data_IF_499308193139
#
_entry.id   IF_499308193139
#
_cell.length_a   1.000
_cell.length_b   1.000
_cell.length_c   1.000
_cell.angle_alpha   90.00
_cell.angle_beta   90.00
_cell.angle_gamma   90.00
#
_symmetry.space_group_name_H-M   'P 1'
#
loop_
_entity.id
_entity.type
_entity.pdbx_description
1 polymer ?
#
# COMPACT_ATOMS: atom_id res chain seq x y z
N UNK A 1 -4.81 16.32 30.95
CA UNK A 1 -3.28 17.19 31.01
C UNK A 1 -2.12 16.56 31.67
N UNK A 2 -2.61 15.60 32.41
CA UNK A 2 -1.65 15.01 33.82
C UNK A 2 -1.19 13.69 32.92
N UNK A 3 -2.11 12.84 32.17
CA UNK A 3 -1.85 11.75 31.39
C UNK A 3 -0.65 11.33 29.99
N UNK A 4 -1.05 12.54 29.30
CA UNK A 4 -0.52 13.11 28.33
C UNK A 4 0.71 13.38 28.13
N UNK A 5 1.46 14.22 29.24
CA UNK A 5 3.43 13.84 29.51
C UNK A 5 3.58 12.92 30.02
N UNK A 6 2.96 11.83 31.10
CA UNK A 6 3.75 10.50 31.41
C UNK A 6 4.05 9.72 30.31
N UNK A 7 2.93 9.37 29.06
CA UNK A 7 2.75 8.77 27.72
C UNK A 7 4.05 9.02 27.33
N UNK A 8 3.88 10.49 26.92
CA UNK A 8 5.80 11.04 26.47
C UNK A 8 7.17 10.81 27.16
N UNK A 9 6.86 10.53 27.78
CA UNK A 9 8.00 10.15 29.05
C UNK A 9 8.46 9.15 29.05
N UNK A 10 7.61 7.77 29.18
CA UNK A 10 7.52 6.45 28.59
C UNK A 10 8.42 6.39 27.65
N UNK A 11 7.77 6.68 26.81
CA UNK A 11 8.00 7.17 25.14
C UNK A 11 9.73 7.57 25.45
N UNK A 12 10.20 8.68 25.64
CA UNK A 12 11.63 9.00 25.81
C UNK A 12 12.28 7.69 26.27
N UNK A 13 11.84 7.14 27.30
CA UNK A 13 13.06 6.05 27.86
C UNK A 13 12.94 5.26 27.07
N UNK A 14 12.00 5.12 26.23
CA UNK A 14 12.04 3.54 25.10
C UNK A 14 13.30 3.98 24.23
N UNK A 15 12.97 5.16 23.54
CA UNK A 15 13.73 5.63 22.50
C UNK A 15 15.26 6.40 23.02
N UNK A 16 16.05 6.41 24.01
CA UNK A 16 17.24 6.11 24.66
C UNK A 16 17.99 5.01 24.94
N UNK A 17 17.57 3.84 24.57
CA UNK A 17 18.70 2.84 24.40
C UNK A 17 18.57 1.90 25.80
N UNK A 18 18.15 2.62 26.81
CA UNK A 18 18.12 1.72 27.81
C UNK A 18 17.55 0.07 27.70
N UNK A 19 18.11 -1.06 27.91
CA UNK A 19 17.94 -2.55 27.87
C UNK A 19 16.97 -2.64 29.36
N UNK A 20 15.88 -2.59 28.74
CA UNK A 20 14.43 -3.10 29.66
C UNK A 20 14.68 -4.35 29.98
N UNK A 21 14.73 -5.36 30.94
CA UNK A 21 14.75 -6.38 31.16
C UNK A 21 13.45 -6.83 31.53
N UNK A 22 13.34 -8.07 31.10
CA UNK A 22 12.83 -9.07 30.95
C UNK A 22 11.79 -9.22 32.42
N UNK A 23 12.34 -9.04 33.61
CA UNK A 23 11.97 -9.07 34.96
C UNK A 23 11.61 -7.51 35.31
N UNK A 24 11.55 -6.32 34.09
CA UNK A 24 10.99 -5.39 34.92
C UNK A 24 9.25 -4.98 34.04
N UNK A 25 8.46 -3.94 35.34
CA UNK A 25 7.27 -3.81 34.81
C UNK A 25 6.97 -2.33 34.86
N UNK A 26 6.14 -2.06 33.50
CA UNK A 26 5.11 -1.03 33.28
C UNK A 26 4.15 -0.70 34.25
N UNK A 27 4.87 0.38 34.88
CA UNK A 27 3.54 0.88 35.92
C UNK A 27 2.26 1.80 34.90
N UNK A 28 1.19 0.97 35.08
CA UNK A 28 0.08 2.48 34.67
C UNK A 28 -0.72 2.70 35.85
N UNK A 29 -1.30 3.89 35.47
CA UNK A 29 -2.04 4.22 36.46
C UNK A 29 -3.88 4.39 35.47
N UNK A 30 -5.07 3.73 35.86
CA UNK A 30 -6.05 4.12 35.04
C UNK A 30 -6.56 5.52 35.73
N UNK A 31 -7.63 5.89 34.82
CA UNK A 31 -8.76 7.14 34.85
C UNK A 31 -9.19 7.06 36.58
N UNK A 32 -9.75 5.50 37.19
CA UNK A 32 -10.50 5.56 38.70
C UNK A 32 -9.00 5.84 40.04
N UNK A 33 -7.31 5.71 39.40
CA UNK A 33 -6.07 5.92 40.02
C UNK A 33 -5.51 4.93 40.69
N UNK A 34 -6.38 3.62 40.10
CA UNK A 34 -5.57 2.42 40.62
C UNK A 34 -4.43 2.00 39.60
N UNK A 35 -3.34 1.33 40.71
CA UNK A 35 -2.03 1.23 39.97
C UNK A 35 -2.15 -0.10 38.95
N UNK A 36 -1.77 -0.29 37.97
CA UNK A 36 -1.88 -1.55 37.30
C UNK A 36 -0.23 -1.60 36.66
N UNK A 37 0.39 -3.20 37.03
CA UNK A 37 1.17 -3.45 36.42
C UNK A 37 2.03 -4.42 35.07
N UNK A 38 2.14 -3.98 33.97
CA UNK A 38 2.24 -4.53 33.03
C UNK A 38 3.65 -5.19 32.97
N UNK A 39 3.56 -6.41 32.78
CA UNK A 39 4.90 -7.15 32.29
C UNK A 39 5.66 -6.31 31.23
N UNK A 40 7.15 -6.28 31.20
CA UNK A 40 7.94 -6.02 30.06
C UNK A 40 7.95 -6.86 29.17
N UNK A 41 7.99 -7.26 29.00
CA UNK A 41 7.24 -8.25 27.39
C UNK A 41 5.62 -7.92 26.88
N UNK A 42 5.01 -8.02 27.52
CA UNK A 42 3.78 -7.97 27.05
C UNK A 42 3.51 -6.42 26.81
N UNK A 43 4.22 -5.63 27.30
CA UNK A 43 4.02 -4.26 26.50
C UNK A 43 5.36 -4.34 25.51
N UNK A 44 6.07 -4.40 25.52
CA UNK A 44 6.69 -4.65 24.01
C UNK A 44 6.33 -5.57 23.10
N UNK A 45 5.32 -6.55 23.25
CA UNK A 45 4.54 -7.06 22.44
C UNK A 45 3.61 -6.49 22.10
N UNK A 46 2.85 -5.82 22.50
CA UNK A 46 1.68 -4.72 22.17
C UNK A 46 2.52 -3.52 21.40
N UNK A 47 3.44 -2.73 21.61
CA UNK A 47 4.29 -1.84 21.33
C UNK A 47 4.86 -2.17 19.86
N UNK A 48 5.15 -3.63 19.70
CA UNK A 48 5.31 -3.71 18.23
C UNK A 48 4.43 -4.14 17.36
N UNK A 49 3.66 -4.95 17.68
CA UNK A 49 2.27 -4.97 16.93
C UNK A 49 1.52 -3.70 16.52
N UNK A 50 1.87 -2.65 17.49
CA UNK A 50 0.98 -1.07 17.27
C UNK A 50 2.08 -0.86 15.86
N UNK A 51 3.02 -0.69 16.10
CA UNK A 51 3.82 0.04 15.36
C UNK A 51 3.92 -0.95 14.28
N UNK A 52 4.01 -2.57 14.03
CA UNK A 52 3.85 -3.34 12.25
C UNK A 52 2.54 -2.69 11.97
N UNK A 53 1.60 -2.58 12.76
CA UNK A 53 -0.07 -2.24 12.31
C UNK A 53 0.61 -0.66 11.73
N UNK A 54 0.87 0.46 12.54
CA UNK A 54 1.04 1.09 11.81
C UNK A 54 1.93 1.61 10.33
N UNK A 55 3.04 0.49 10.29
CA UNK A 55 3.41 0.73 9.24
C UNK A 55 2.98 -0.11 7.74
N UNK A 56 2.00 -1.18 8.19
CA UNK A 56 1.68 -1.98 7.26
C UNK A 56 0.45 -0.82 7.20
N UNK A 57 -0.39 -0.07 8.09
CA UNK A 57 -1.57 1.29 7.56
C UNK A 57 -0.88 2.01 6.35
N UNK A 58 0.66 2.57 6.59
CA UNK A 58 1.44 3.60 6.22
C UNK A 58 1.30 2.99 4.74
N UNK A 59 2.10 1.89 4.65
CA UNK A 59 2.36 0.96 3.18
C UNK A 59 0.89 1.10 2.62
N UNK A 60 -0.03 0.13 3.06
CA UNK A 60 -1.25 0.45 2.62
C UNK A 60 -1.98 1.75 1.92
N UNK A 61 -1.40 3.12 2.75
CA UNK A 61 -1.97 4.50 2.36
C UNK A 61 -1.17 4.99 1.18
N UNK A 62 0.33 4.75 0.67
CA UNK A 62 0.94 5.04 0.11
C UNK A 62 0.98 4.54 -0.80
N UNK A 63 0.38 3.42 -1.14
CA UNK A 63 0.31 2.47 -2.55
C UNK A 63 2.09 1.92 -2.62
N UNK A 64 2.09 0.68 -3.29
CA UNK A 64 3.16 0.15 -3.77
C UNK A 64 3.33 0.10 -4.95
N UNK A 65 4.59 0.39 -5.78
CA UNK A 65 4.83 0.84 -6.99
C UNK A 65 5.46 -0.92 -7.16
N UNK A 66 4.96 -1.34 -8.09
CA UNK A 66 5.81 -2.72 -9.26
C UNK A 66 6.33 -2.75 -10.10
N UNK A 67 7.62 -2.53 -10.39
CA UNK A 67 7.91 -2.51 -11.73
C UNK A 67 8.25 -3.92 -12.50
N UNK A 68 7.75 -4.52 -13.95
CA UNK A 68 7.64 -5.34 -14.43
C UNK A 68 7.76 -5.26 -15.74
N UNK A 69 8.49 -6.56 -16.34
CA UNK A 69 8.61 -6.09 -17.79
C UNK A 69 7.74 -7.73 -18.46
N UNK A 70 7.10 -8.19 -17.80
CA UNK A 70 6.28 -9.44 -17.73
C UNK A 70 5.17 -9.00 -18.81
N UNK A 71 4.64 -9.67 -19.69
CA UNK A 71 3.83 -9.38 -20.62
C UNK A 71 2.12 -10.12 -20.02
N UNK A 72 2.06 -10.96 -19.15
CA UNK A 72 0.76 -11.65 -18.50
C UNK A 72 1.46 -11.95 -17.09
N UNK A 73 -0.04 -10.68 -16.84
CA UNK A 73 0.33 -10.06 -15.11
C UNK A 73 -1.16 -10.08 -14.37
N UNK A 74 -0.83 -11.29 -12.88
CA UNK A 74 -1.61 -11.14 -11.96
C UNK A 74 -1.60 -9.93 -11.55
N UNK A 75 -2.35 -8.59 -11.28
CA UNK A 75 -2.28 -7.48 -10.31
C UNK A 75 -2.62 -7.50 -9.26
N UNK A 76 -2.39 -7.54 -8.53
CA UNK A 76 -2.26 -7.41 -6.96
C UNK A 76 -3.42 -5.92 -6.34
N UNK A 77 -4.33 -5.77 -6.20
CA UNK A 77 -4.99 -4.55 -5.82
C UNK A 77 -4.50 -3.65 -4.86
N UNK A 78 -4.33 -2.36 -5.02
CA UNK A 78 -3.92 -1.08 -4.02
C UNK A 78 -2.68 -1.00 -4.34
N UNK A 79 -1.96 -1.39 -5.65
CA UNK A 79 -0.81 -1.50 -6.28
C UNK A 79 -0.29 -0.58 -7.63
N UNK A 80 0.43 0.34 -7.85
CA UNK A 80 0.52 0.48 -9.06
C UNK A 80 1.51 -0.79 -9.85
N UNK A 81 1.60 -0.71 -10.82
CA UNK A 81 2.49 -1.81 -11.68
C UNK A 81 2.71 -0.86 -12.91
N UNK A 82 4.27 -0.67 -13.19
CA UNK A 82 4.63 0.01 -13.81
C UNK A 82 5.64 -0.92 -14.55
N UNK A 83 5.49 -0.80 -16.43
CA UNK A 83 6.21 -1.44 -17.06
C UNK A 83 7.42 -0.47 -17.98
N UNK A 84 8.56 -1.62 -17.47
CA UNK A 84 9.56 -0.81 -18.47
C UNK A 84 9.95 -1.95 -18.86
N UNK A 85 10.19 -2.17 -20.27
CA UNK A 85 10.44 -1.36 -21.04
C UNK A 85 9.14 -1.14 -21.66
N UNK A 86 9.16 0.00 -23.14
CA UNK A 86 7.72 -0.02 -23.87
C UNK A 86 6.99 -1.58 -23.99
N UNK A 87 5.75 -1.75 -23.98
CA UNK A 87 4.86 -2.73 -24.11
C UNK A 87 3.97 -2.72 -25.52
N UNK A 88 3.80 -3.82 -25.93
CA UNK A 88 2.95 -3.81 -27.22
C UNK A 88 1.42 -4.88 -26.82
N UNK A 89 2.03 -6.02 -25.74
CA UNK A 89 1.18 -7.45 -25.60
C UNK A 89 0.96 -7.32 -24.19
N UNK A 90 -0.28 -7.00 -23.69
CA UNK A 90 -0.18 -7.18 -22.23
C UNK A 90 -1.67 -8.12 -22.18
N UNK A 91 -1.48 -8.96 -21.15
CA UNK A 91 -2.47 -10.17 -20.57
C UNK A 91 -2.89 -9.74 -19.19
N UNK A 92 -3.62 -8.67 -18.47
CA UNK A 92 -3.84 -8.58 -17.30
C UNK A 92 -4.74 -9.74 -16.86
N UNK A 93 -4.73 -9.81 -15.65
CA UNK A 93 -5.47 -10.40 -14.57
C UNK A 93 -5.64 -9.74 -13.27
N UNK A 94 -6.63 -10.05 -12.40
CA UNK A 94 -6.58 -9.55 -11.38
C UNK A 94 -6.96 -10.39 -10.07
N UNK A 95 -5.96 -10.16 -9.23
CA UNK A 95 -5.97 -11.48 -8.00
C UNK A 95 -7.40 -10.20 -7.43
N UNK A 96 -8.13 -11.49 -6.36
CA UNK A 96 -9.34 -11.05 -5.88
C UNK A 96 -8.57 -10.61 -4.38
N UNK A 97 -8.98 -8.86 -4.01
CA UNK A 97 -9.09 -8.13 -3.14
C UNK A 97 -9.94 -8.43 -1.74
N UNK A 98 -9.27 -7.53 -1.06
CA UNK A 98 -9.99 -7.60 0.47
C UNK A 98 -11.61 -7.44 -0.04
N UNK A 99 -13.26 -8.08 0.18
CA UNK A 99 -14.40 -7.50 0.28
C UNK A 99 -14.51 -6.26 0.72
N UNK A 100 -13.92 -5.58 2.12
CA UNK A 100 -14.37 -4.83 2.97
C UNK A 100 -13.12 -3.56 2.68
N UNK A 101 -12.75 -3.64 1.46
CA UNK A 101 -12.08 -2.38 1.94
C UNK A 101 -12.37 -1.66 0.03
N UNK A 102 -11.93 -0.94 -0.78
CA UNK A 102 -12.04 -0.57 -1.91
C UNK A 102 -10.83 -0.51 -2.59
N UNK A 103 -10.82 -1.82 -3.32
CA UNK A 103 -9.95 -2.28 -4.40
C UNK A 103 -9.15 -1.62 -5.79
N UNK A 104 -8.83 -1.06 -5.70
CA UNK A 104 -8.02 -0.36 -7.12
C UNK A 104 -7.16 -0.83 -7.30
N UNK A 105 -6.77 -1.16 -8.81
CA UNK A 105 -5.95 -1.72 -9.69
C UNK A 105 -5.08 -0.71 -10.74
N UNK A 106 -4.20 -0.40 -10.34
CA UNK A 106 -3.51 0.98 -11.05
C UNK A 106 -2.29 0.15 -12.20
N UNK A 107 -2.19 0.66 -12.94
CA UNK A 107 -1.05 0.45 -13.89
C UNK A 107 -0.54 1.81 -14.32
N UNK A 108 0.83 1.29 -15.56
CA UNK A 108 1.56 2.67 -15.93
C UNK A 108 2.33 1.54 -16.76
N UNK A 109 2.26 2.65 -18.25
CA UNK A 109 3.22 1.34 -19.37
C UNK A 109 2.64 2.58 -20.44
N UNK A 110 4.31 2.73 -21.17
CA UNK A 110 4.55 3.21 -22.53
C UNK A 110 4.30 2.21 -24.01
N UNK A 111 3.56 2.57 -24.11
CA UNK A 111 2.89 1.90 -25.52
C UNK A 111 3.99 1.85 -26.47
N UNK A 112 4.94 0.73 -26.89
CA UNK A 112 5.77 0.41 -28.15
C UNK A 112 5.57 0.83 -29.50
N UNK A 113 6.54 0.42 -30.55
CA UNK A 113 6.35 0.29 -31.86
C UNK A 113 5.28 -1.23 -32.36
N UNK A 114 4.57 -0.99 -33.07
CA UNK A 114 3.87 -2.21 -34.00
C UNK A 114 2.55 -2.73 -33.10
N UNK A 115 2.07 -3.67 -33.99
CA UNK A 115 0.79 -4.17 -33.61
C UNK A 115 0.40 -4.35 -31.92
N UNK A 116 -0.32 -3.64 -31.37
CA UNK A 116 -0.95 -3.70 -30.05
C UNK A 116 -1.98 -4.45 -29.47
N UNK A 117 -1.56 -5.02 -28.73
CA UNK A 117 -2.74 -6.11 -28.01
C UNK A 117 -3.03 -6.05 -26.49
N UNK A 118 -3.67 -5.18 -25.93
CA UNK A 118 -3.55 -5.46 -24.40
C UNK A 118 -5.15 -5.31 -23.83
N UNK A 119 -5.17 -6.71 -23.06
CA UNK A 119 -5.93 -7.35 -23.28
C UNK A 119 -6.58 -6.92 -21.21
N UNK A 120 -7.64 -6.78 -20.95
CA UNK A 120 -8.35 -6.62 -19.64
C UNK A 120 -9.11 -7.71 -19.02
N UNK A 121 -9.37 -8.05 -17.68
CA UNK A 121 -10.30 -8.75 -17.61
C UNK A 121 -11.21 -8.87 -18.09
N UNK A 122 -12.56 -9.64 -18.38
CA UNK A 122 -14.12 -9.64 -18.54
C UNK A 122 -14.28 -9.10 -17.70
N UNK A 123 -15.15 -7.81 -17.63
CA UNK A 123 -16.18 -6.91 -16.76
C UNK A 123 -15.22 -5.82 -16.28
N UNK A 124 -14.35 -5.36 -17.00
CA UNK A 124 -13.94 -3.95 -17.18
C UNK A 124 -14.72 -3.07 -17.97
N UNK A 125 -15.06 -1.93 -17.39
CA UNK A 125 -16.20 -1.65 -18.20
C UNK A 125 -15.32 -0.13 -18.26
N UNK A 126 -14.96 0.47 -19.30
CA UNK A 126 -14.47 2.17 -19.77
C UNK A 126 -15.51 3.09 -19.46
N UNK A 127 -15.22 4.42 -18.91
CA UNK A 127 -15.54 5.55 -18.84
C UNK A 127 -15.62 6.17 -20.07
N UNK A 128 -14.18 6.28 -20.72
CA UNK A 128 -13.98 6.36 -22.15
C UNK A 128 -12.69 5.42 -22.75
N UNK A 129 -13.33 4.33 -23.45
CA UNK A 129 -12.14 3.22 -23.87
C UNK A 129 -10.82 3.54 -24.66
N UNK A 130 -9.70 4.08 -24.43
CA UNK A 130 -8.68 4.69 -25.42
C UNK A 130 -7.57 3.79 -26.38
N UNK A 131 -7.66 4.45 -27.28
CA UNK A 131 -7.15 4.38 -28.55
C UNK A 131 -5.94 3.83 -27.75
N UNK A 132 -5.08 2.90 -27.61
CA UNK A 132 -3.85 2.74 -27.31
C UNK A 132 -2.32 2.83 -28.47
N UNK A 133 -2.66 4.28 -28.44
CA UNK A 133 -1.41 4.72 -29.41
C UNK A 133 0.16 4.97 -29.40
N UNK A 134 0.86 4.88 -29.91
CA UNK A 134 2.51 3.80 -30.32
C UNK A 134 2.94 5.32 -29.47
N UNK A 135 3.72 5.40 -28.87
CA UNK A 135 4.82 5.80 -28.18
C UNK A 135 4.31 6.74 -27.08
N UNK A 136 3.05 6.50 -27.08
CA UNK A 136 2.35 7.35 -25.41
C UNK A 136 2.52 6.44 -24.43
N UNK A 137 2.46 7.37 -23.33
CA UNK A 137 2.35 6.53 -21.87
C UNK A 137 0.97 6.64 -21.14
N UNK A 138 0.12 5.86 -20.81
CA UNK A 138 -0.84 5.54 -20.52
C UNK A 138 -0.74 5.11 -19.05
N UNK A 139 -1.67 5.72 -17.74
CA UNK A 139 -1.99 5.29 -16.77
C UNK A 139 -3.52 5.22 -16.33
N UNK A 140 -3.50 3.68 -15.96
CA UNK A 140 -4.97 3.55 -15.72
C UNK A 140 -5.25 2.98 -14.23
N UNK A 141 -6.09 3.62 -14.17
CA UNK A 141 -7.53 3.10 -12.85
C UNK A 141 -8.46 2.36 -12.98
N UNK A 142 -8.89 1.14 -12.46
CA UNK A 142 -10.01 0.40 -12.25
C UNK A 142 -10.40 0.17 -10.57
N UNK A 143 -11.53 1.05 -10.32
CA UNK A 143 -12.14 0.64 -9.46
C UNK A 143 -13.70 -0.15 -9.21
N UNK A 144 -13.68 -0.88 -8.85
CA UNK A 144 -15.32 -1.38 -8.74
C UNK A 144 -15.33 -2.06 -10.71
N UNK A 145 -14.44 -2.49 -11.08
CA UNK A 145 -14.95 -3.27 -12.75
C UNK A 145 -14.74 -1.71 -14.09
N UNK A 146 -15.12 -0.66 -13.04
CA UNK A 146 -14.33 0.83 -13.77
C UNK A 146 -13.76 1.54 -14.12
N UNK A 147 -13.01 1.71 -15.33
CA UNK A 147 -11.98 2.13 -15.95
C UNK A 147 -11.40 3.20 -16.27
N UNK A 148 -10.49 4.42 -15.90
CA UNK A 148 -10.19 5.35 -16.27
C UNK A 148 -8.61 5.50 -16.87
N UNK A 149 -8.22 6.24 -17.78
CA UNK A 149 -7.18 5.95 -18.24
C UNK A 149 -6.78 7.59 -18.71
N UNK A 150 -5.65 7.74 -18.31
CA UNK A 150 -5.31 9.15 -18.49
C UNK A 150 -3.94 8.86 -19.44
N UNK A 151 -3.68 9.51 -20.40
CA UNK A 151 -2.86 9.45 -21.50
C UNK A 151 -1.83 10.85 -21.45
N UNK A 152 -0.85 10.55 -21.82
CA UNK A 152 0.28 11.72 -21.99
C UNK A 152 1.36 11.73 -23.08
N UNK A 153 2.23 12.16 -23.77
CA UNK A 153 3.00 11.76 -24.54
C UNK A 153 4.39 12.67 -23.90
N UNK A 154 5.28 12.07 -23.71
CA UNK A 154 6.47 12.32 -23.01
C UNK A 154 7.38 13.50 -23.82
N UNK A 155 7.12 14.53 -23.38
CA UNK A 155 8.21 15.88 -24.25
C UNK A 155 9.57 15.47 -23.74
N UNK A 156 10.58 15.27 -24.56
CA UNK A 156 11.95 15.26 -24.14
C UNK A 156 12.46 16.54 -23.79
#
# INVERSE_FOLDING_TARGET
MAQEVKIQEIASQLTTGSKVSDVDFFRLYAASGQQMKIPAPTARANLIQGAALSDALYKQAVGLVVETSETTVEMEPNKLYRWIPTVTHLNITFKKGDPDIINEYMMEFKVGSGEVNISFPPGVRWVAEPDFVENSTYQVSIVNGLAVAGEWEQTS
#
